data_IF_439457069932
#
_entry.id   IF_439457069932
#
_cell.length_a   1.000
_cell.length_b   1.000
_cell.length_c   1.000
_cell.angle_alpha   90.00
_cell.angle_beta   90.00
_cell.angle_gamma   90.00
#
_symmetry.space_group_name_H-M   'P 1'
#
loop_
_entity.id
_entity.type
_entity.pdbx_description
1 polymer ?
#
# COMPACT_ATOMS: atom_id res chain seq x y z
N UNK A 1 21.11 -13.89 2.85
CA UNK A 1 21.11 -12.65 3.15
C UNK A 1 21.30 -12.97 4.85
N UNK A 2 22.38 -11.66 5.47
CA UNK A 2 22.37 -11.39 6.70
C UNK A 2 21.10 -10.99 7.12
N UNK A 3 19.66 -11.57 7.67
CA UNK A 3 18.43 -10.92 7.96
C UNK A 3 18.84 -10.35 9.20
N UNK A 4 19.78 -10.68 10.35
CA UNK A 4 19.73 -10.18 11.79
C UNK A 4 20.49 -8.20 11.74
N UNK A 5 21.23 -8.58 10.65
CA UNK A 5 22.09 -7.53 10.24
C UNK A 5 21.08 -6.23 9.65
N UNK A 6 20.82 -6.47 8.63
CA UNK A 6 19.71 -5.93 7.86
C UNK A 6 18.59 -5.26 9.00
N UNK A 7 17.93 -5.94 9.95
CA UNK A 7 17.54 -5.51 10.80
C UNK A 7 17.54 -4.61 11.81
N UNK A 8 18.76 -4.75 12.54
CA UNK A 8 19.44 -4.01 12.74
C UNK A 8 19.61 -2.61 12.30
N UNK A 9 19.68 -2.36 11.39
CA UNK A 9 19.99 -0.89 10.48
C UNK A 9 18.86 -0.75 10.12
N UNK A 10 17.44 -1.21 9.78
CA UNK A 10 16.08 -0.96 9.24
C UNK A 10 15.45 -0.37 11.64
N UNK A 11 16.06 -1.01 12.07
CA UNK A 11 15.63 -0.58 13.29
C UNK A 11 16.27 0.94 13.70
N UNK A 12 17.97 0.87 13.42
CA UNK A 12 18.55 1.86 13.70
C UNK A 12 17.68 3.14 12.71
N UNK A 13 17.24 3.46 11.55
CA UNK A 13 16.16 4.43 10.25
C UNK A 13 15.11 4.45 11.06
N UNK A 14 14.55 3.35 11.69
CA UNK A 14 13.05 3.91 12.08
C UNK A 14 13.32 4.53 13.36
N UNK A 15 14.47 4.33 14.22
CA UNK A 15 14.49 5.13 15.87
C UNK A 15 14.66 6.69 15.26
N UNK A 16 15.45 6.67 13.80
CA UNK A 16 15.90 8.21 13.39
C UNK A 16 14.43 8.76 12.72
N UNK A 17 13.10 7.96 12.46
CA UNK A 17 12.10 8.67 11.95
C UNK A 17 11.89 9.32 13.13
N UNK A 18 11.37 8.68 14.51
CA UNK A 18 10.72 9.24 15.38
C UNK A 18 11.10 10.44 16.06
N UNK A 19 12.34 11.33 15.11
CA UNK A 19 12.82 12.53 15.67
C UNK A 19 11.75 13.98 14.95
N UNK A 20 11.35 14.40 15.66
CA UNK A 20 11.07 15.85 14.84
C UNK A 20 11.50 16.36 13.59
N UNK A 21 12.61 15.98 13.59
CA UNK A 21 13.30 16.66 12.30
C UNK A 21 15.35 15.46 11.93
N UNK A 22 15.10 15.08 11.36
CA UNK A 22 16.36 13.96 11.07
C UNK A 22 17.78 14.82 11.18
N UNK A 23 18.51 14.51 11.62
CA UNK A 23 20.02 15.16 11.61
C UNK A 23 20.49 14.76 9.70
N UNK A 24 21.03 15.61 8.98
CA UNK A 24 21.60 14.93 8.14
C UNK A 24 23.21 14.27 8.18
N UNK A 25 23.75 14.73 9.20
CA UNK A 25 24.72 14.23 9.31
C UNK A 25 24.91 12.81 10.02
N UNK A 26 23.73 12.85 10.68
CA UNK A 26 23.56 11.41 10.91
C UNK A 26 22.91 10.79 10.22
N UNK A 27 21.84 10.84 9.04
CA UNK A 27 21.59 9.84 8.33
C UNK A 27 23.16 9.65 7.12
N UNK A 28 23.98 10.97 7.41
CA UNK A 28 24.76 10.67 5.70
C UNK A 28 25.72 9.47 7.11
N UNK A 29 25.90 9.48 7.95
CA UNK A 29 26.89 8.56 8.53
C UNK A 29 26.39 7.43 8.74
N UNK A 30 24.93 7.34 8.99
CA UNK A 30 24.34 5.64 8.62
C UNK A 30 24.54 5.59 7.36
N UNK A 31 24.28 5.98 6.08
CA UNK A 31 24.87 5.72 5.17
C UNK A 31 26.02 5.10 5.03
N UNK A 32 27.03 5.82 5.15
CA UNK A 32 28.50 5.57 5.06
C UNK A 32 28.63 4.02 6.12
N UNK A 33 28.28 3.86 7.28
CA UNK A 33 27.91 2.43 8.21
C UNK A 33 27.78 1.44 7.03
N UNK A 34 26.55 1.69 6.18
CA UNK A 34 25.93 0.60 5.58
C UNK A 34 26.30 0.52 4.04
N UNK A 35 27.68 1.06 3.58
CA UNK A 35 28.03 1.16 2.54
C UNK A 35 29.57 0.16 2.91
N UNK A 36 30.11 0.72 4.32
CA UNK A 36 31.63 0.31 4.46
C UNK A 36 31.16 -1.03 5.07
N UNK A 37 29.79 -1.75 5.64
CA UNK A 37 30.04 -2.88 6.40
C UNK A 37 29.92 -4.65 5.23
N UNK A 38 31.06 -4.96 5.75
CA UNK A 38 31.35 -6.20 5.32
C UNK A 38 30.94 -7.44 5.03
N UNK A 39 29.70 -7.27 6.37
CA UNK A 39 29.36 -8.71 6.83
C UNK A 39 27.78 -8.64 5.76
N UNK A 40 27.64 -6.92 5.21
CA UNK A 40 26.40 -6.47 4.45
C UNK A 40 26.32 -7.08 3.17
N UNK A 41 25.69 -8.20 2.30
CA UNK A 41 25.33 -8.78 1.34
C UNK A 41 24.94 -7.50 0.18
N UNK A 42 25.49 -7.54 -1.19
CA UNK A 42 25.08 -6.60 -1.73
C UNK A 42 23.59 -6.17 -1.87
N UNK A 43 22.59 -7.68 -2.10
CA UNK A 43 21.35 -7.22 -1.86
C UNK A 43 20.71 -6.57 -0.47
N UNK A 44 21.40 -6.93 0.71
CA UNK A 44 20.42 -5.69 1.83
C UNK A 44 21.39 -4.69 1.98
N UNK A 45 22.29 -4.57 0.87
CA UNK A 45 23.08 -2.82 1.15
C UNK A 45 22.11 -2.11 0.17
N UNK A 46 21.97 -2.58 -1.01
CA UNK A 46 20.76 -2.03 -1.91
C UNK A 46 19.81 -1.81 -1.27
N UNK A 47 19.10 -2.64 -0.89
CA UNK A 47 17.54 -2.04 0.21
C UNK A 47 17.97 -1.72 1.02
N UNK A 48 18.88 -1.72 2.20
CA UNK A 48 19.18 -0.62 3.02
C UNK A 48 19.52 1.01 2.33
N UNK A 49 20.08 0.56 1.35
CA UNK A 49 19.77 2.13 0.98
C UNK A 49 18.62 2.67 0.32
N UNK A 50 18.18 1.74 -0.45
CA UNK A 50 16.86 2.46 -0.87
C UNK A 50 15.82 2.80 0.54
N UNK A 51 15.93 1.63 1.83
CA UNK A 51 15.40 2.16 2.47
C UNK A 51 15.24 3.87 3.39
N UNK A 52 16.40 4.02 4.06
CA UNK A 52 17.08 4.95 4.11
C UNK A 52 16.35 6.36 3.33
N UNK A 53 16.81 5.74 2.19
CA UNK A 53 16.35 7.23 1.33
C UNK A 53 15.19 7.47 1.07
N UNK A 54 13.89 6.03 0.91
CA UNK A 54 12.70 5.96 1.46
C UNK A 54 12.12 7.34 2.39
N UNK A 55 12.82 6.75 3.49
CA UNK A 55 12.39 7.81 5.04
C UNK A 55 12.73 8.73 5.46
N UNK A 56 14.51 9.26 4.29
CA UNK A 56 15.11 10.92 4.50
C UNK A 56 15.35 11.50 2.93
N UNK A 57 14.23 10.86 2.20
CA UNK A 57 14.18 12.10 1.47
C UNK A 57 14.84 13.59 0.53
N UNK A 58 14.24 13.94 1.79
CA UNK A 58 14.62 15.30 1.68
C UNK A 58 15.79 16.10 2.15
N UNK A 59 16.54 14.89 2.88
CA UNK A 59 18.03 15.21 3.52
C UNK A 59 19.42 14.19 2.69
N UNK A 60 18.77 13.47 1.42
CA UNK A 60 19.32 12.59 1.03
C UNK A 60 19.02 12.50 -0.24
N UNK A 61 20.44 12.88 -0.75
CA UNK A 61 20.83 13.38 -2.49
C UNK A 61 21.91 12.80 -2.47
N UNK A 62 22.06 12.40 -3.96
CA UNK A 62 21.09 11.86 -4.76
C UNK A 62 21.11 10.50 -5.24
N UNK A 63 20.71 9.83 -4.40
CA UNK A 63 20.21 8.26 -4.34
C UNK A 63 19.06 8.10 -4.76
N UNK A 64 19.00 7.31 -5.87
CA UNK A 64 17.87 6.84 -6.97
C UNK A 64 16.98 5.38 -6.24
N UNK A 65 15.89 5.72 -5.35
CA UNK A 65 15.58 4.72 -4.69
C UNK A 65 15.45 3.58 -5.66
N UNK A 66 14.35 4.14 -6.53
CA UNK A 66 13.70 3.05 -7.56
C UNK A 66 14.90 2.06 -7.67
N UNK A 67 15.54 2.65 -8.65
CA UNK A 67 17.41 2.04 -8.73
C UNK A 67 17.86 1.07 -7.74
N UNK A 68 17.71 1.62 -6.67
CA UNK A 68 18.71 0.66 -5.30
C UNK A 68 17.79 -0.37 -5.05
N UNK A 69 16.50 -0.54 -4.53
CA UNK A 69 15.19 -1.36 -4.93
C UNK A 69 15.32 -2.54 -5.90
N UNK A 70 15.18 -1.66 -7.04
CA UNK A 70 15.47 -2.96 -8.06
C UNK A 70 16.64 -3.86 -8.17
N UNK A 71 17.82 -3.25 -7.75
CA UNK A 71 19.54 -3.54 -7.09
C UNK A 71 18.65 -4.85 -6.60
N UNK A 72 18.15 -4.43 -5.31
CA UNK A 72 17.40 -5.44 -4.02
C UNK A 72 17.06 -6.75 -4.95
N UNK A 73 15.93 -6.99 -5.69
CA UNK A 73 14.74 -7.22 -6.07
C UNK A 73 16.04 -8.20 -6.96
N UNK A 74 16.96 -7.87 -7.69
CA UNK A 74 17.35 -8.38 -9.23
C UNK A 74 18.33 -9.53 -8.57
N UNK A 75 18.87 -8.82 -7.26
CA UNK A 75 19.72 -10.11 -6.48
C UNK A 75 19.07 -10.93 -5.49
N UNK A 76 18.07 -10.39 -4.99
CA UNK A 76 17.44 -11.28 -4.17
C UNK A 76 15.61 -11.12 -4.42
N UNK A 77 15.02 -12.21 -6.02
CA UNK A 77 14.15 -12.06 -6.21
C UNK A 77 12.82 -12.28 -4.98
N UNK A 78 13.23 -13.56 -3.86
CA UNK A 78 12.52 -13.86 -3.06
C UNK A 78 11.97 -13.38 -2.30
N UNK A 79 12.82 -12.04 -2.14
CA UNK A 79 12.75 -10.55 -0.63
C UNK A 79 11.73 -10.33 -0.63
N UNK A 80 10.78 -10.42 0.10
CA UNK A 80 9.25 -9.73 0.03
C UNK A 80 9.42 -8.28 0.66
N UNK A 81 10.40 -7.89 1.64
CA UNK A 81 10.69 -6.54 1.80
C UNK A 81 10.73 -5.62 1.00
N UNK A 82 12.25 -6.49 -0.30
CA UNK A 82 12.35 -5.69 -1.43
C UNK A 82 10.87 -5.38 -2.36
N UNK A 83 10.60 -6.82 -2.11
CA UNK A 83 9.52 -6.47 -3.03
C UNK A 83 8.25 -5.16 -2.69
N UNK A 84 7.96 -5.82 -1.49
CA UNK A 84 6.77 -4.98 -1.30
C UNK A 84 7.84 -3.33 -1.00
N UNK A 85 8.60 -2.94 -0.98
CA UNK A 85 9.19 -1.13 -0.92
C UNK A 85 9.21 -0.65 -2.73
N UNK A 86 9.62 -2.03 -3.49
CA UNK A 86 9.44 -1.74 -4.94
C UNK A 86 8.48 -1.56 -5.25
N UNK A 87 7.59 -2.46 -4.38
CA UNK A 87 5.83 -2.21 -4.95
C UNK A 87 5.35 -0.98 -4.49
N UNK A 88 5.61 -0.01 -3.22
CA UNK A 88 5.40 1.31 -2.81
C UNK A 88 5.87 1.90 -3.53
N UNK A 89 7.18 1.76 -4.11
CA UNK A 89 7.74 2.71 -5.00
C UNK A 89 7.43 3.22 -6.44
N UNK A 90 6.87 1.98 -6.84
CA UNK A 90 6.43 2.00 -7.97
C UNK A 90 4.84 2.21 -7.93
N UNK A 91 4.31 1.96 -7.11
CA UNK A 91 3.11 2.60 -7.26
C UNK A 91 2.20 3.89 -6.69
N UNK A 92 3.67 4.40 -6.26
CA UNK A 92 3.42 6.48 -6.44
C UNK A 92 3.49 7.21 -7.06
N UNK A 93 4.97 6.49 -7.79
CA UNK A 93 4.82 7.04 -9.49
C UNK A 93 4.20 6.49 -10.36
N UNK A 94 3.14 6.07 -9.59
CA UNK A 94 1.60 5.97 -11.19
C UNK A 94 2.23 4.68 -11.58
N UNK A 95 3.01 3.88 -11.60
CA UNK A 95 3.59 2.55 -12.07
C UNK A 95 3.16 1.49 -11.77
N UNK A 96 1.44 1.24 -11.85
CA UNK A 96 0.80 0.27 -11.54
C UNK A 96 1.19 -1.07 -11.72
N UNK A 97 1.31 -1.63 -12.70
CA UNK A 97 1.60 -2.75 -13.80
C UNK A 97 3.26 -2.86 -12.64
N UNK A 98 3.92 -2.39 -12.97
CA UNK A 98 5.09 -2.80 -11.80
C UNK A 98 5.24 -3.00 -10.26
N UNK A 99 4.01 -2.27 -10.26
CA UNK A 99 3.56 -2.51 -8.79
C UNK A 99 2.93 -3.68 -8.14
N UNK A 100 2.03 -3.32 -9.22
CA UNK A 100 0.82 -5.27 -8.95
C UNK A 100 2.07 -6.15 -9.03
N UNK A 101 3.33 -6.41 -9.91
CA UNK A 101 3.86 -7.26 -10.17
C UNK A 101 4.27 -7.55 -8.73
N UNK A 102 5.36 -6.83 -7.91
CA UNK A 102 5.83 -7.04 -7.20
C UNK A 102 5.07 -7.58 -5.49
N UNK A 103 3.74 -6.83 -5.22
CA UNK A 103 2.74 -7.34 -4.87
C UNK A 103 2.47 -8.55 -4.21
N UNK A 104 2.13 -9.32 -5.63
CA UNK A 104 2.05 -10.24 -5.97
C UNK A 104 2.80 -11.56 -5.32
N UNK A 105 4.22 -11.12 -5.40
CA UNK A 105 5.41 -12.28 -5.01
C UNK A 105 5.25 -11.83 -3.59
N UNK A 106 4.95 -11.47 -2.95
CA UNK A 106 4.64 -11.45 -1.39
C UNK A 106 3.92 -12.48 -0.61
N UNK A 107 4.62 -12.96 0.04
CA UNK A 107 4.13 -13.98 0.87
C UNK A 107 3.62 -13.35 2.10
N UNK A 108 2.26 -13.38 1.65
CA UNK A 108 1.50 -12.22 3.16
C UNK A 108 1.49 -13.83 4.27
N UNK A 109 2.04 -14.64 4.57
CA UNK A 109 1.62 -15.43 5.71
C UNK A 109 2.85 -14.90 6.51
N UNK A 110 3.87 -14.16 5.88
CA UNK A 110 4.97 -13.24 6.47
C UNK A 110 4.54 -12.47 7.06
N UNK A 111 3.45 -11.63 7.49
CA UNK A 111 3.15 -10.19 7.75
C UNK A 111 1.99 -10.17 8.62
N UNK A 112 2.36 -9.61 9.36
CA UNK A 112 0.74 -9.28 10.95
C UNK A 112 -0.82 -9.06 9.96
N UNK A 113 -1.68 -9.04 10.30
CA UNK A 113 -3.11 -9.10 9.56
C UNK A 113 -3.33 -7.82 9.15
N UNK A 114 -3.04 -6.50 9.59
CA UNK A 114 -2.98 -5.12 9.10
C UNK A 114 -2.12 -4.82 8.14
N UNK A 115 -1.20 -5.41 7.74
CA UNK A 115 -0.04 -5.23 6.73
C UNK A 115 -0.66 -6.54 5.61
N UNK A 116 -1.05 -7.82 5.59
CA UNK A 116 -1.72 -8.47 4.71
C UNK A 116 -3.01 -7.47 4.10
N UNK A 117 -3.64 -6.83 4.42
CA UNK A 117 -4.99 -5.94 4.65
C UNK A 117 -4.14 -4.99 3.55
N UNK A 118 -3.38 -4.23 4.24
CA UNK A 118 -3.10 -2.95 3.40
C UNK A 118 -2.31 -3.48 1.87
N UNK A 119 -1.60 -4.76 1.63
CA UNK A 119 -0.98 -5.16 0.68
C UNK A 119 -2.25 -5.73 -0.17
N UNK A 120 -3.61 -5.97 -0.09
CA UNK A 120 -4.50 -6.51 -0.36
C UNK A 120 -5.49 -5.05 -0.85
N UNK A 121 -5.49 -4.40 -0.53
CA UNK A 121 -5.99 -3.13 -0.60
C UNK A 121 -5.21 -2.05 -1.84
N UNK A 122 -3.64 -2.90 -2.11
CA UNK A 122 -3.00 -2.19 -3.25
C UNK A 122 -2.95 -2.70 -4.45
N UNK A 123 -2.97 -4.29 -4.23
CA UNK A 123 -3.10 -4.82 -5.53
C UNK A 123 -4.73 -4.58 -5.78
N UNK A 124 -5.58 -4.73 -5.44
CA UNK A 124 -7.05 -4.08 -5.71
C UNK A 124 -6.82 -2.82 -6.26
N UNK A 125 -6.41 -1.22 -5.84
CA UNK A 125 -6.27 -0.31 -6.80
C UNK A 125 -5.69 -0.32 -7.54
N UNK A 126 -4.13 -0.88 -7.96
CA UNK A 126 -3.47 -1.56 -9.03
C UNK A 126 -4.39 -1.97 -10.10
N UNK A 127 -5.24 -2.58 -9.78
CA UNK A 127 -6.39 -3.22 -10.88
C UNK A 127 -7.02 -2.72 -11.66
N UNK A 128 -7.76 -1.58 -10.29
CA UNK A 128 -8.55 -0.46 -10.62
C UNK A 128 -7.76 0.68 -11.47
N UNK A 129 -6.70 1.04 -11.45
CA UNK A 129 -5.67 1.80 -12.31
C UNK A 129 -5.63 1.07 -13.44
N UNK A 130 -5.50 -0.16 -13.34
CA UNK A 130 -5.02 -0.39 -14.89
C UNK A 130 -6.40 -0.76 -15.65
N UNK A 131 -7.72 -0.91 -14.55
CA UNK A 131 -8.88 -0.84 -15.58
C UNK A 131 -9.09 -2.64 -15.71
N UNK A 132 -8.22 -3.16 -14.90
CA UNK A 132 -9.10 -4.96 -14.55
C UNK A 132 -10.02 -4.98 -13.02
N UNK A 133 -11.31 -4.77 -13.78
CA UNK A 133 -12.01 -4.58 -13.02
C UNK A 133 -12.96 -5.74 -12.69
N UNK A 134 -12.93 -6.84 -13.31
CA UNK A 134 -13.57 -8.45 -12.98
C UNK A 134 -11.86 -9.04 -11.99
N UNK A 135 -11.04 -8.56 -11.78
CA UNK A 135 -10.01 -9.17 -10.87
C UNK A 135 -10.11 -7.87 -10.04
N UNK A 136 -10.06 -6.90 -10.06
CA UNK A 136 -10.34 -6.11 -9.09
C UNK A 136 -11.61 -6.37 -7.88
N UNK A 137 -13.14 -6.65 -8.74
CA UNK A 137 -14.28 -6.99 -7.89
C UNK A 137 -13.33 -8.46 -7.02
N UNK A 138 -13.06 -9.36 -7.70
CA UNK A 138 -12.53 -10.67 -6.94
C UNK A 138 -12.03 -10.58 -5.93
N UNK A 139 -11.16 -9.77 -5.48
CA UNK A 139 -10.14 -9.53 -4.79
C UNK A 139 -10.93 -8.44 -3.49
N UNK A 140 -11.51 -7.66 -4.23
CA UNK A 140 -12.42 -6.54 -3.10
C UNK A 140 -13.17 -7.06 -2.24
N UNK A 141 -13.93 -7.94 -2.93
CA UNK A 141 -15.17 -8.77 -1.41
C UNK A 141 -14.61 -9.35 -0.55
N UNK A 142 -14.10 -10.54 -0.61
CA UNK A 142 -13.37 -10.85 0.27
C UNK A 142 -12.51 -10.21 1.35
N UNK A 143 -11.97 -9.28 0.64
CA UNK A 143 -11.11 -8.42 1.60
C UNK A 143 -11.83 -6.83 2.41
N UNK A 144 -13.25 -6.95 2.05
CA UNK A 144 -14.01 -5.85 2.59
C UNK A 144 -14.76 -6.71 3.98
N UNK A 145 -15.22 -8.10 3.42
CA UNK A 145 -15.33 -9.17 4.16
C UNK A 145 -14.26 -9.00 5.91
N UNK A 146 -13.01 -9.18 5.14
CA UNK A 146 -12.07 -9.39 6.73
C UNK A 146 -11.83 -7.94 7.30
N UNK A 147 -11.97 -6.80 6.27
CA UNK A 147 -11.94 -5.79 7.22
C UNK A 147 -12.98 -4.87 7.61
N UNK A 148 -14.18 -5.86 7.80
CA UNK A 148 -15.39 -5.70 8.29
C UNK A 148 -15.43 -6.71 9.55
N UNK A 149 -14.10 -7.13 9.89
CA UNK A 149 -14.60 -8.66 10.88
C UNK A 149 -13.12 -8.10 11.62
N UNK A 150 -12.12 -7.65 11.12
CA UNK A 150 -10.59 -7.34 11.97
C UNK A 150 -11.13 -5.77 13.29
N UNK A 151 -10.10 -5.84 14.50
CA UNK A 151 -10.50 -5.29 15.10
C UNK A 151 -10.24 -3.36 14.59
N UNK A 152 -10.60 -2.50 15.10
CA UNK A 152 -10.13 -1.17 14.68
C UNK A 152 -8.75 -1.25 14.88
N UNK A 153 -7.67 -1.44 16.37
CA UNK A 153 -6.36 -1.41 16.24
C UNK A 153 -5.72 -2.41 15.38
N UNK A 154 -6.45 -2.81 15.01
CA UNK A 154 -5.17 -3.60 13.66
C UNK A 154 -5.88 -3.30 12.17
N UNK A 155 -6.39 -2.25 12.18
CA UNK A 155 -7.42 -1.31 10.39
C UNK A 155 -6.64 -0.66 10.30
N UNK A 156 -5.42 -0.43 9.39
CA UNK A 156 -4.99 0.83 8.72
C UNK A 156 -6.06 1.07 7.99
N UNK A 157 -5.79 2.54 7.79
CA UNK A 157 -7.17 3.58 6.81
C UNK A 157 -6.33 3.09 5.49
N UNK A 158 -7.65 2.79 4.64
CA UNK A 158 -7.66 2.14 3.35
C UNK A 158 -7.72 3.46 2.20
N UNK A 159 -6.34 4.40 2.41
CA UNK A 159 -6.44 5.17 1.64
C UNK A 159 -6.51 5.42 0.31
N UNK A 160 -5.45 4.79 0.04
CA UNK A 160 -5.60 4.30 -1.52
C UNK A 160 -6.61 3.38 -2.36
N UNK A 161 -6.98 2.57 -1.78
CA UNK A 161 -8.34 2.03 -2.02
C UNK A 161 -9.71 2.90 -1.86
N UNK A 162 -9.81 3.49 -1.25
CA UNK A 162 -10.77 4.88 -1.36
C UNK A 162 -10.34 5.68 -2.59
N UNK A 163 -9.67 6.38 -2.39
CA UNK A 163 -8.99 7.35 -3.63
C UNK A 163 -9.14 6.48 -5.40
N UNK A 164 -8.99 5.03 -5.39
CA UNK A 164 -8.76 4.30 -6.71
C UNK A 164 -10.36 4.20 -6.75
N UNK A 165 -11.13 3.49 -5.77
CA UNK A 165 -12.62 3.99 -5.92
C UNK A 165 -13.01 5.16 -6.00
N UNK A 166 -12.96 5.89 -5.23
CA UNK A 166 -13.87 7.54 -6.25
C UNK A 166 -13.32 7.53 -7.57
N UNK A 167 -11.92 7.81 -7.88
CA UNK A 167 -11.65 8.09 -9.11
C UNK A 167 -12.16 6.95 -10.50
N UNK A 168 -12.67 5.55 -10.07
CA UNK A 168 -12.66 4.51 -11.07
C UNK A 168 -13.91 4.19 -10.77
N UNK A 169 -15.10 4.96 -9.91
CA UNK A 169 -16.49 4.02 -9.20
C UNK A 169 -17.31 3.87 -10.37
N UNK A 170 -17.59 4.78 -11.78
CA UNK A 170 -18.45 4.89 -12.70
C UNK A 170 -18.22 3.58 -13.67
N UNK A 171 -16.96 3.40 -13.94
CA UNK A 171 -16.39 2.49 -14.86
C UNK A 171 -16.57 1.00 -14.03
N UNK A 172 -16.09 1.17 -13.02
CA UNK A 172 -16.06 -0.17 -12.01
C UNK A 172 -17.55 -0.82 -11.96
N UNK A 173 -18.26 0.16 -11.42
CA UNK A 173 -19.53 0.07 -11.40
C UNK A 173 -20.39 -0.82 -13.06
N UNK A 174 -20.10 0.04 -13.83
CA UNK A 174 -20.83 0.04 -15.49
C UNK A 174 -19.77 -1.51 -15.57
N UNK A 175 -18.37 -2.23 -14.90
CA UNK A 175 -18.01 -3.13 -15.48
C UNK A 175 -18.70 -4.84 -14.77
N UNK A 176 -18.82 -4.20 -13.48
CA UNK A 176 -19.24 -5.57 -12.57
C UNK A 176 -21.35 -5.44 -12.68
N UNK A 177 -21.68 -4.22 -12.75
CA UNK A 177 -23.22 -4.50 -13.08
C UNK A 177 -23.44 -4.07 -12.04
N UNK A 178 -24.74 -3.22 -11.51
CA UNK A 178 -25.44 -2.79 -10.62
C UNK A 178 -25.54 -3.68 -9.56
N UNK A 179 -26.25 -4.84 -9.24
CA UNK A 179 -26.21 -5.82 -8.26
C UNK A 179 -24.73 -5.87 -7.55
N UNK A 180 -24.28 -6.16 -8.05
CA UNK A 180 -22.51 -6.81 -7.66
C UNK A 180 -22.03 -5.18 -7.19
N UNK A 181 -22.43 -3.67 -7.58
CA UNK A 181 -22.07 -2.57 -6.84
C UNK A 181 -22.95 -2.34 -5.76
N UNK A 182 -23.96 -2.57 -5.89
CA UNK A 182 -25.03 -2.49 -4.35
C UNK A 182 -24.51 -3.38 -3.62
N UNK A 183 -23.96 -4.69 -3.99
CA UNK A 183 -23.27 -5.62 -2.96
C UNK A 183 -21.83 -5.22 -1.93
N UNK A 184 -21.24 -4.41 -3.00
CA UNK A 184 -19.92 -3.81 -2.59
C UNK A 184 -19.74 -2.27 -1.88
N UNK A 185 -21.49 -1.81 -2.08
CA UNK A 185 -22.16 -0.59 -1.15
C UNK A 185 -21.88 -0.78 0.02
N UNK A 186 -22.57 -2.08 0.41
CA UNK A 186 -23.36 -2.63 1.41
C UNK A 186 -21.84 -2.98 2.47
N UNK A 187 -21.21 -3.52 1.88
CA UNK A 187 -19.58 -3.89 2.45
C UNK A 187 -19.12 -3.29 3.07
N UNK A 188 -18.43 -2.62 2.15
CA UNK A 188 -18.05 -0.71 2.15
C UNK A 188 -18.86 -0.37 3.23
N UNK A 189 -19.72 0.35 3.50
CA UNK A 189 -20.80 0.91 4.31
C UNK A 189 -20.14 0.58 5.72
N UNK A 190 -20.51 -1.29 5.81
CA UNK A 190 -19.95 -2.13 7.26
C UNK A 190 -18.53 -1.06 7.58
N UNK A 191 -17.38 -1.61 6.77
CA UNK A 191 -16.41 -1.48 6.95
C UNK A 191 -16.62 0.53 7.36
N UNK A 192 -17.00 1.16 6.73
CA UNK A 192 -16.83 2.80 6.94
C UNK A 192 -17.60 2.83 8.50
N UNK A 193 -18.81 1.92 8.87
CA UNK A 193 -19.15 2.66 10.04
C UNK A 193 -18.49 1.83 11.01
N UNK A 194 -17.58 0.84 11.06
CA UNK A 194 -16.82 -0.05 12.10
C UNK A 194 -15.39 0.71 12.38
N UNK A 195 -15.26 1.62 11.41
CA UNK A 195 -13.64 2.24 11.86
C UNK A 195 -13.83 3.61 11.62
N UNK A 196 -15.26 4.15 11.61
CA UNK A 196 -15.48 5.88 11.82
C UNK A 196 -14.35 6.23 10.58
N UNK A 197 -14.52 5.80 9.38
CA UNK A 197 -13.73 6.01 8.31
C UNK A 197 -14.61 7.33 7.32
N UNK A 198 -15.59 7.86 7.88
CA UNK A 198 -16.33 8.81 7.57
C UNK A 198 -16.05 10.03 7.55
N UNK A 199 -15.10 10.31 8.54
CA UNK A 199 -14.20 11.65 9.18
C UNK A 199 -13.12 11.86 8.51
N UNK A 200 -12.11 11.10 7.96
CA UNK A 200 -11.34 10.89 7.35
C UNK A 200 -11.42 11.06 5.59
N UNK A 201 -12.30 10.61 4.94
CA UNK A 201 -12.80 10.21 3.59
C UNK A 201 -14.36 10.34 3.39
N UNK A 202 -14.35 11.59 3.54
CA UNK A 202 -15.94 12.22 3.41
C UNK A 202 -15.81 12.65 1.72
N UNK A 203 -15.44 13.24 1.36
CA UNK A 203 -15.19 13.27 -0.27
C UNK A 203 -15.12 11.99 -1.14
N UNK A 204 -14.10 11.21 -0.90
CA UNK A 204 -14.39 10.08 -1.29
C UNK A 204 -15.45 9.21 -1.38
N UNK A 205 -16.10 9.10 -0.27
CA UNK A 205 -17.02 8.15 0.14
C UNK A 205 -18.52 9.05 -0.44
N UNK A 206 -18.21 10.61 -0.82
CA UNK A 206 -19.50 11.11 -1.13
C UNK A 206 -19.46 10.61 -2.37
N UNK A 207 -18.33 10.21 -3.00
CA UNK A 207 -18.38 10.26 -4.65
C UNK A 207 -18.76 8.84 -4.67
N UNK A 208 -18.54 7.79 -3.98
CA UNK A 208 -18.29 6.38 -4.39
C UNK A 208 -20.01 6.06 -3.49
N UNK A 209 -20.78 6.20 -2.67
CA UNK A 209 -22.01 6.54 -2.24
C UNK A 209 -23.17 7.06 -3.16
N UNK A 210 -22.65 8.51 -3.51
CA UNK A 210 -23.91 9.19 -3.67
C UNK A 210 -24.49 8.65 -5.25
N UNK A 211 -23.93 7.89 -6.09
CA UNK A 211 -24.22 7.41 -7.20
C UNK A 211 -25.21 6.28 -6.77
N UNK A 212 -25.64 6.01 -5.81
CA UNK A 212 -27.26 5.46 -5.80
C UNK A 212 -28.05 6.16 -6.27
N UNK A 213 -29.18 5.66 -7.71
CA UNK A 213 -30.09 5.90 -7.31
C UNK A 213 -30.98 5.79 -6.04
N UNK A 214 -31.63 6.78 -5.48
CA UNK A 214 -32.71 7.21 -4.45
C UNK A 214 -33.78 7.08 -5.04
N UNK A 215 -34.26 5.73 -4.99
CA UNK A 215 -35.67 5.21 -5.39
C UNK A 215 -36.81 6.51 -6.12
N UNK A 216 -37.29 6.27 -7.28
CA UNK A 216 -38.05 7.23 -7.44
C UNK A 216 -39.38 7.86 -5.79
N UNK A 217 -39.33 9.03 -5.73
CA UNK A 217 -40.36 9.11 -4.47
C UNK A 217 -42.05 8.34 -5.00
N UNK A 218 -41.83 7.53 -4.30
CA UNK A 218 -43.66 6.62 -4.37
C UNK A 218 -44.47 7.32 -5.30
N UNK A 219 -45.12 6.74 -5.80
CA UNK A 219 -46.57 7.51 -6.69
C UNK A 219 -47.48 6.64 -5.95
N UNK A 220 -48.00 8.22 -4.61
CA UNK A 220 -48.99 8.05 -4.59
C UNK A 220 -50.27 8.09 -5.69
N UNK A 221 -50.70 7.15 -5.58
CA UNK A 221 -52.57 7.18 -6.72
C UNK A 221 -52.66 6.35 -6.53
#
# INVERSE_FOLDING_TARGET
MNYELRNLYQDLIDEQQGFQKADSADIQYLLEEIDADPQLGQAGRAFLRGYLNYHFREVMQPLDREAEFRTAVALAPDDHQSNLHLGYETFDFGKYAMALTQFQKINLELHFLWSQIKIRELIVSCHLHLQQFEAAESLLFPLLQLSAEVKDDDYAYPTELLRALAQWHVEFRTAIGEPAWQRLIELLSLVIKKHDLNSVFQDELSQIIQDVPTAPPGFSD
#
